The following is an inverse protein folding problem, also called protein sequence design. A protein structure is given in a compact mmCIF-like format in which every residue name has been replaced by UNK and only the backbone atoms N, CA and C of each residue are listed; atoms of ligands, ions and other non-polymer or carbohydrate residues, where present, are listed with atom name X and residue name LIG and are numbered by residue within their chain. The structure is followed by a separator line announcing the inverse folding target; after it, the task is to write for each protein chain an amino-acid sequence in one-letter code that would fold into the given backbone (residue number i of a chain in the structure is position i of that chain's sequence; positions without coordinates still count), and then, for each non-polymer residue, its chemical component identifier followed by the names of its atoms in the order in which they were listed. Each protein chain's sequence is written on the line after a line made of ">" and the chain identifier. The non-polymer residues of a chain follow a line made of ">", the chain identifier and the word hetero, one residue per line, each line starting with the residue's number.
data_IF_004260434522
#
_entry.id   IF_004260434522
#
_cell.length_a   1.000
_cell.length_b   1.000
_cell.length_c   1.000
_cell.angle_alpha   90.00
_cell.angle_beta   90.00
_cell.angle_gamma   90.00
#
_symmetry.space_group_name_H-M   'P 1'
#
loop_
_entity.id
_entity.type
_entity.pdbx_description
1 polymer ?
#
# COMPACT_ATOMS: atom_id res chain seq x y z
N UNK A 1 19.59 11.06 38.56
CA UNK A 1 20.47 10.66 37.75
C UNK A 1 20.60 9.21 38.63
N UNK A 2 20.31 8.01 37.70
CA UNK A 2 20.45 6.60 37.88
C UNK A 2 20.16 6.44 36.49
N UNK A 3 21.57 5.87 35.61
CA UNK A 3 21.26 5.42 33.93
C UNK A 3 21.31 4.01 34.53
N UNK A 4 19.99 2.64 34.37
CA UNK A 4 20.48 1.29 34.47
C UNK A 4 21.03 0.96 32.62
N UNK A 5 22.15 1.17 32.39
CA UNK A 5 22.80 0.74 31.60
C UNK A 5 22.59 -0.92 31.40
N UNK A 6 21.67 -1.50 30.05
CA UNK A 6 21.85 -3.19 30.08
C UNK A 6 22.41 -3.44 28.93
N UNK A 7 23.89 -3.51 28.59
CA UNK A 7 24.77 -4.23 28.04
C UNK A 7 24.60 -5.64 27.52
N UNK A 8 25.01 -6.30 26.49
CA UNK A 8 24.81 -7.85 25.67
C UNK A 8 23.57 -7.87 24.94
N UNK A 9 23.92 -8.57 23.70
CA UNK A 9 24.94 -9.61 23.31
C UNK A 9 24.79 -9.08 21.82
N UNK A 10 25.92 -9.93 21.64
CA UNK A 10 26.61 -9.39 19.83
C UNK A 10 26.58 -11.01 19.50
N UNK A 11 25.83 -11.36 19.33
CA UNK A 11 25.50 -12.91 18.38
C UNK A 11 26.18 -12.67 16.86
N UNK A 12 27.30 -12.66 16.65
CA UNK A 12 27.48 -13.26 15.53
C UNK A 12 26.39 -14.17 14.43
N UNK A 13 25.61 -13.76 13.75
CA UNK A 13 25.00 -14.76 13.04
C UNK A 13 25.52 -15.21 11.25
N UNK A 14 26.18 -16.39 11.41
CA UNK A 14 26.94 -16.69 10.07
C UNK A 14 25.81 -16.86 9.57
N UNK A 15 26.87 -16.39 7.89
CA UNK A 15 26.10 -17.06 6.41
C UNK A 15 26.42 -18.25 6.03
N UNK A 16 25.15 -18.55 5.88
CA UNK A 16 24.72 -20.41 5.48
C UNK A 16 24.12 -20.39 4.66
N UNK A 17 25.24 -20.49 3.35
CA UNK A 17 24.97 -20.39 1.46
C UNK A 17 23.95 -21.80 1.79
N UNK A 18 23.16 -21.37 1.26
CA UNK A 18 21.76 -22.63 0.38
C UNK A 18 22.33 -23.24 -0.63
N UNK A 19 23.28 -24.14 -0.65
CA UNK A 19 23.29 -25.07 -2.13
C UNK A 19 22.25 -25.78 -2.79
N UNK A 20 21.46 -25.41 -4.16
CA UNK A 20 20.67 -26.46 -4.42
C UNK A 20 21.15 -27.43 -4.66
N UNK A 21 20.04 -28.60 -3.80
CA UNK A 21 20.61 -29.65 -3.67
C UNK A 21 19.64 -30.43 -5.00
N UNK A 22 20.88 -31.54 -5.83
CA UNK A 22 20.31 -32.12 -7.16
C UNK A 22 19.95 -33.39 -6.41
N UNK A 23 18.55 -33.51 -7.22
CA UNK A 23 17.88 -34.59 -6.92
C UNK A 23 18.24 -35.68 -8.05
N UNK A 24 18.96 -36.79 -7.78
CA UNK A 24 19.27 -37.66 -8.73
C UNK A 24 19.23 -38.84 -7.77
N UNK A 25 17.92 -39.86 -8.19
CA UNK A 25 17.44 -41.30 -8.88
C UNK A 25 19.14 -42.18 -7.78
N UNK A 26 18.36 -43.16 -6.62
CA UNK A 26 18.67 -44.36 -6.10
C UNK A 26 18.50 -45.57 -7.46
N UNK A 27 19.73 -45.73 -7.80
CA UNK A 27 20.02 -46.61 -8.57
C UNK A 27 19.64 -48.19 -8.22
N UNK A 28 18.72 -48.96 -8.51
CA UNK A 28 18.76 -50.52 -8.53
C UNK A 28 18.40 -50.97 -9.79
N UNK A 29 19.07 -51.80 -10.32
CA UNK A 29 18.70 -53.64 -10.80
C UNK A 29 20.19 -53.52 -11.75
N UNK A 30 20.63 -54.59 -11.61
CA UNK A 30 21.01 -56.19 -12.09
C UNK A 30 21.58 -56.08 -13.86
N UNK A 31 22.18 -56.63 -13.71
CA UNK A 31 23.14 -57.04 -14.98
C UNK A 31 22.14 -58.33 -15.88
N UNK A 32 21.78 -57.83 -17.28
CA UNK A 32 21.03 -58.42 -18.06
C UNK A 32 21.11 -57.88 -19.74
N UNK A 33 21.98 -58.66 -20.03
CA UNK A 33 22.51 -59.09 -21.36
C UNK A 33 21.58 -59.19 -22.53
N UNK A 34 21.36 -57.85 -23.55
CA UNK A 34 20.96 -58.39 -24.69
C UNK A 34 20.52 -56.96 -25.74
N UNK A 35 21.14 -57.74 -27.01
CA UNK A 35 21.36 -57.14 -28.58
C UNK A 35 20.44 -56.04 -29.20
N UNK A 36 20.20 -55.33 -29.95
CA UNK A 36 19.43 -55.03 -30.89
C UNK A 36 18.82 -53.71 -31.17
N UNK A 37 19.53 -53.06 -32.32
CA UNK A 37 18.61 -52.35 -33.20
C UNK A 37 18.08 -50.93 -32.44
N UNK A 38 17.90 -49.64 -32.44
CA UNK A 38 17.25 -48.77 -33.13
C UNK A 38 16.56 -48.10 -32.36
N UNK A 39 16.89 -46.76 -32.35
CA UNK A 39 16.13 -45.67 -32.54
C UNK A 39 16.55 -44.09 -31.62
N UNK A 40 17.13 -43.60 -32.84
CA UNK A 40 17.21 -41.87 -32.53
C UNK A 40 16.49 -41.20 -31.24
N UNK A 41 16.04 -41.43 -30.19
CA UNK A 41 15.53 -40.86 -29.02
C UNK A 41 16.04 -39.15 -28.89
N UNK A 42 15.67 -38.41 -30.11
CA UNK A 42 15.76 -36.51 -29.89
C UNK A 42 15.53 -36.08 -28.40
N UNK A 43 15.97 -36.11 -27.82
CA UNK A 43 15.41 -35.00 -26.55
C UNK A 43 15.84 -33.73 -26.84
N UNK A 44 14.31 -33.20 -27.49
CA UNK A 44 14.14 -31.63 -27.94
C UNK A 44 13.20 -31.22 -26.28
N UNK A 45 13.83 -30.65 -25.48
CA UNK A 45 13.57 -29.23 -24.48
C UNK A 45 14.55 -29.20 -24.13
N UNK A 46 15.42 -27.51 -24.07
CA UNK A 46 14.85 -26.94 -23.15
C UNK A 46 15.02 -25.77 -23.62
N UNK A 47 14.47 -25.21 -24.79
CA UNK A 47 14.68 -23.87 -25.53
C UNK A 47 13.18 -22.75 -24.76
N UNK A 48 11.97 -23.21 -24.31
CA UNK A 48 11.18 -22.69 -23.96
C UNK A 48 11.30 -22.09 -22.36
N UNK A 49 11.89 -23.00 -21.87
CA UNK A 49 12.31 -22.58 -20.46
C UNK A 49 13.55 -21.27 -20.09
N UNK A 50 14.08 -21.18 -20.71
CA UNK A 50 15.39 -19.97 -20.84
C UNK A 50 14.17 -18.91 -21.22
N UNK A 51 13.41 -19.04 -22.76
CA UNK A 51 12.37 -18.35 -23.47
C UNK A 51 11.62 -17.68 -22.06
N UNK A 52 11.27 -18.46 -21.69
CA UNK A 52 10.46 -17.58 -20.09
C UNK A 52 10.51 -16.62 -19.13
N UNK A 53 12.12 -17.54 -18.58
CA UNK A 53 12.94 -16.61 -17.71
C UNK A 53 13.51 -15.15 -18.12
N UNK A 54 13.61 -14.99 -19.32
CA UNK A 54 14.32 -13.98 -19.92
C UNK A 54 13.65 -13.13 -20.33
N UNK A 55 12.13 -13.38 -20.45
CA UNK A 55 10.91 -12.56 -20.83
C UNK A 55 10.49 -12.01 -19.51
N UNK A 56 10.49 -12.87 -18.26
CA UNK A 56 10.04 -12.52 -16.83
C UNK A 56 11.26 -11.25 -16.20
N UNK A 57 12.44 -11.89 -16.63
CA UNK A 57 13.40 -10.67 -16.06
C UNK A 57 13.64 -9.36 -17.00
N UNK A 58 13.02 -9.27 -18.30
CA UNK A 58 12.90 -8.07 -19.05
C UNK A 58 11.18 -7.97 -18.20
N UNK A 59 10.55 -8.13 -18.43
CA UNK A 59 9.33 -7.77 -17.34
C UNK A 59 9.61 -7.09 -16.42
N UNK A 60 10.44 -7.68 -15.48
CA UNK A 60 10.71 -7.35 -13.97
C UNK A 60 11.71 -5.93 -14.24
N UNK A 61 12.66 -5.89 -15.37
CA UNK A 61 13.41 -4.54 -15.41
C UNK A 61 12.67 -3.30 -16.14
N UNK A 62 11.78 -3.64 -16.68
CA UNK A 62 10.42 -3.16 -17.02
C UNK A 62 9.72 -2.40 -16.23
N UNK A 63 9.21 -3.15 -15.23
CA UNK A 63 8.28 -2.56 -13.82
C UNK A 63 9.19 -2.03 -12.63
N UNK A 64 10.51 -2.24 -12.55
CA UNK A 64 11.24 -1.46 -12.02
C UNK A 64 11.80 -0.44 -12.33
N UNK A 65 12.09 -0.37 -14.08
CA UNK A 65 12.17 1.02 -14.32
C UNK A 65 10.86 2.04 -14.25
N UNK A 66 9.84 1.62 -14.24
CA UNK A 66 8.60 2.30 -14.53
C UNK A 66 8.53 3.03 -13.33
N UNK A 67 8.65 1.61 -11.83
CA UNK A 67 8.48 2.62 -10.86
C UNK A 67 9.68 3.74 -10.08
N UNK A 68 10.95 3.48 -10.62
CA UNK A 68 11.99 4.30 -10.30
C UNK A 68 11.61 5.73 -11.15
N UNK A 69 10.52 5.89 -12.55
CA UNK A 69 10.24 7.19 -12.70
C UNK A 69 9.06 7.43 -12.21
N UNK A 70 7.93 7.01 -11.61
CA UNK A 70 7.54 7.06 -11.29
C UNK A 70 7.52 7.63 -9.77
N UNK A 71 8.54 7.24 -8.65
CA UNK A 71 8.93 7.71 -7.86
C UNK A 71 9.67 9.39 -7.76
N UNK A 72 10.39 9.18 -8.71
CA UNK A 72 11.21 10.57 -9.20
C UNK A 72 10.01 11.92 -9.66
N UNK A 73 9.08 10.76 -10.21
CA UNK A 73 8.09 12.14 -10.77
C UNK A 73 7.08 12.29 -9.29
N UNK A 74 6.79 11.26 -8.74
CA UNK A 74 6.39 11.91 -7.33
C UNK A 74 7.29 12.79 -5.97
N UNK A 75 8.51 12.72 -6.43
CA UNK A 75 9.80 13.29 -5.85
C UNK A 75 9.85 14.66 -6.23
N UNK A 76 9.43 15.02 -7.49
CA UNK A 76 9.34 16.23 -7.93
C UNK A 76 8.16 16.75 -7.92
N UNK A 77 7.00 16.53 -7.98
CA UNK A 77 5.51 16.77 -8.09
C UNK A 77 5.39 17.16 -6.05
N UNK A 78 5.94 16.38 -5.35
CA UNK A 78 6.05 17.17 -4.00
C UNK A 78 6.80 17.66 -3.94
N UNK A 79 8.02 18.42 -4.24
CA UNK A 79 8.90 19.41 -4.27
C UNK A 79 8.14 20.71 -4.96
N UNK A 80 7.48 21.04 -5.67
CA UNK A 80 6.26 21.83 -6.09
C UNK A 80 5.63 22.30 -5.09
N UNK A 81 4.93 21.58 -4.29
CA UNK A 81 3.84 22.12 -2.98
C UNK A 81 4.85 22.67 -2.04
N UNK A 82 4.53 23.99 -1.62
CA UNK A 82 4.96 24.43 -0.25
C UNK A 82 5.94 23.85 0.46
N UNK A 83 7.09 24.41 0.84
CA UNK A 83 7.55 23.93 1.40
C UNK A 83 6.94 23.92 3.52
N UNK A 84 6.58 24.73 3.71
CA UNK A 84 5.54 25.22 4.49
C UNK A 84 4.35 23.98 4.80
N UNK A 85 3.74 23.81 3.98
CA UNK A 85 2.69 23.06 3.82
C UNK A 85 3.01 21.53 4.13
N UNK A 86 4.13 21.16 3.64
CA UNK A 86 4.52 19.83 3.43
C UNK A 86 5.22 19.57 5.01
N UNK A 87 5.70 20.50 5.60
CA UNK A 87 6.72 20.27 6.98
C UNK A 87 5.76 20.59 8.07
N UNK A 88 4.24 21.33 8.05
CA UNK A 88 2.96 20.88 8.50
C UNK A 88 2.50 19.55 8.74
N UNK A 89 2.77 19.07 7.35
CA UNK A 89 1.79 18.06 7.06
C UNK A 89 2.87 16.74 7.85
N UNK A 90 4.07 16.95 7.25
CA UNK A 90 4.99 15.98 8.25
C UNK A 90 4.75 15.97 9.60
N UNK A 91 4.76 17.27 10.03
CA UNK A 91 4.76 16.81 11.82
C UNK A 91 3.48 15.86 12.57
N UNK A 92 2.50 16.52 11.44
CA UNK A 92 0.87 15.86 12.21
C UNK A 92 1.50 14.84 11.50
N UNK A 93 1.55 13.82 10.57
CA UNK A 93 1.56 12.29 10.22
C UNK A 93 2.45 11.81 11.46
N UNK A 94 3.69 12.54 11.39
CA UNK A 94 5.15 12.19 12.49
C UNK A 94 4.21 11.65 13.58
N UNK A 95 3.65 12.88 14.28
CA UNK A 95 2.65 12.76 15.60
C UNK A 95 1.63 12.02 15.26
N UNK A 96 0.62 11.57 14.49
CA UNK A 96 0.39 10.06 14.60
C UNK A 96 0.96 8.86 14.24
N UNK A 97 1.91 9.09 13.80
CA UNK A 97 2.55 7.81 13.74
C UNK A 97 3.01 7.75 15.18
N UNK A 98 3.79 8.37 16.21
CA UNK A 98 3.94 8.17 17.34
C UNK A 98 2.94 7.84 17.79
N UNK A 99 1.90 8.43 17.74
CA UNK A 99 1.12 7.73 18.74
C UNK A 99 0.29 6.31 18.41
N UNK A 100 0.68 5.89 17.14
CA UNK A 100 0.05 4.16 17.04
C UNK A 100 1.23 3.99 17.53
N UNK A 101 2.69 4.04 17.67
CA UNK A 101 3.51 3.60 18.17
C UNK A 101 3.51 3.46 19.79
N UNK A 102 3.12 4.51 20.35
CA UNK A 102 2.44 3.77 21.58
C UNK A 102 1.56 3.43 22.15
N UNK A 103 1.39 2.53 21.10
CA UNK A 103 -0.36 1.92 21.46
C UNK A 103 0.72 0.62 21.42
N UNK A 104 1.67 0.26 20.33
CA UNK A 104 2.33 -0.83 20.62
C UNK A 104 3.16 -0.72 21.79
N UNK A 105 3.14 -0.17 22.10
CA UNK A 105 3.89 -0.30 24.04
C UNK A 105 2.78 -0.48 24.98
N UNK A 106 1.61 -0.12 24.91
CA UNK A 106 0.72 -0.45 26.12
C UNK A 106 -0.23 -1.15 25.80
N UNK A 107 -0.83 -1.89 24.38
CA UNK A 107 -1.27 -2.76 23.98
C UNK A 107 -0.80 -3.96 23.67
N UNK A 108 0.46 -4.06 23.20
CA UNK A 108 1.02 -5.25 22.15
C UNK A 108 1.09 -5.27 20.87
N UNK A 109 2.14 -5.47 19.72
CA UNK A 109 2.36 -5.70 18.83
C UNK A 109 1.07 -6.40 17.99
N UNK A 110 1.25 -8.06 18.82
CA UNK A 110 -0.63 -8.55 18.15
C UNK A 110 -2.00 -7.51 17.88
N UNK A 111 -1.93 -6.74 19.30
CA UNK A 111 -3.32 -5.76 19.14
C UNK A 111 -3.18 -4.99 18.49
N UNK A 112 -2.44 -3.93 17.96
CA UNK A 112 -2.00 -3.26 17.11
C UNK A 112 -1.97 -3.35 15.71
N UNK A 113 -1.65 -4.59 15.07
CA UNK A 113 -1.63 -5.55 13.96
C UNK A 113 -3.05 -6.26 13.88
N UNK A 114 -4.02 -6.47 14.46
CA UNK A 114 -5.07 -7.17 14.41
C UNK A 114 -5.86 -6.07 14.12
N UNK A 115 -5.66 -4.68 14.35
CA UNK A 115 -6.33 -3.62 13.97
C UNK A 115 -6.49 -2.99 12.65
N UNK A 116 -5.09 -2.94 13.03
CA UNK A 116 -4.19 -2.40 11.38
C UNK A 116 -5.14 -3.53 10.29
N UNK A 117 -4.72 -4.61 10.42
CA UNK A 117 -5.14 -5.45 8.97
C UNK A 117 -6.74 -5.59 9.26
N UNK A 118 -7.31 -5.70 10.20
CA UNK A 118 -8.70 -5.84 9.94
C UNK A 118 -9.65 -4.31 8.94
N UNK A 119 -8.35 -3.20 9.39
CA UNK A 119 -8.88 -2.02 8.46
C UNK A 119 -8.73 -1.42 7.04
N UNK A 120 -6.86 -2.28 7.00
CA UNK A 120 -6.41 -2.63 5.82
C UNK A 120 -6.75 -3.83 4.89
N UNK A 121 -7.92 -4.46 5.39
CA UNK A 121 -8.06 -5.77 4.39
C UNK A 121 -7.37 -6.72 4.66
N UNK A 122 -6.20 -7.23 5.66
CA UNK A 122 -5.16 -8.09 5.28
C UNK A 122 -5.54 -8.75 6.84
N UNK A 123 -4.80 -9.87 6.37
CA UNK A 123 -4.41 -11.02 7.60
C UNK A 123 -3.67 -9.95 8.87
N UNK A 124 -3.53 -10.38 10.18
CA UNK A 124 -2.32 -10.21 11.39
C UNK A 124 -1.50 -10.48 10.83
N UNK A 125 -1.07 -11.79 10.03
CA UNK A 125 0.25 -11.95 9.57
C UNK A 125 1.01 -11.55 8.70
N UNK A 126 0.05 -11.56 7.43
CA UNK A 126 0.47 -10.71 6.41
C UNK A 126 1.17 -9.33 6.68
N UNK A 127 0.21 -8.23 7.98
CA UNK A 127 0.99 -6.79 8.26
C UNK A 127 1.86 -7.32 8.84
N UNK A 128 2.30 -8.26 10.01
CA UNK A 128 3.30 -8.24 10.94
C UNK A 128 4.87 -8.90 9.61
N UNK A 129 4.19 -9.54 9.09
CA UNK A 129 5.16 -10.43 7.85
C UNK A 129 5.98 -8.96 7.37
N UNK A 130 5.12 -8.04 7.00
CA UNK A 130 5.52 -7.05 6.04
C UNK A 130 6.04 -5.73 7.27
N UNK A 131 5.59 -5.54 8.55
CA UNK A 131 6.44 -4.74 9.19
C UNK A 131 8.04 -5.35 9.36
N UNK A 132 7.90 -6.26 9.74
CA UNK A 132 9.57 -6.99 9.96
C UNK A 132 10.13 -7.30 8.66
N UNK A 133 9.50 -7.34 7.43
CA UNK A 133 10.32 -7.01 6.12
C UNK A 133 10.44 -5.67 5.96
N UNK A 134 9.94 -4.84 6.14
CA UNK A 134 10.01 -3.64 5.85
C UNK A 134 10.91 -2.61 7.17
N UNK A 135 11.22 -3.45 8.27
CA UNK A 135 11.83 -2.84 9.22
C UNK A 135 11.57 -1.60 9.70
N UNK A 136 9.81 -1.58 9.72
CA UNK A 136 9.23 0.09 9.99
C UNK A 136 8.20 0.37 11.50
N UNK A 137 8.28 1.06 12.12
CA UNK A 137 7.24 1.25 13.34
C UNK A 137 5.90 0.65 12.86
N UNK A 138 4.97 0.96 13.65
CA UNK A 138 3.27 0.80 13.46
C UNK A 138 2.82 1.77 12.62
N UNK A 139 3.28 3.08 13.22
CA UNK A 139 2.99 3.86 12.57
C UNK A 139 3.36 4.24 11.20
N UNK A 140 4.37 4.11 11.11
CA UNK A 140 4.81 4.33 9.12
C UNK A 140 4.22 3.71 8.69
N UNK A 141 4.17 2.56 9.01
CA UNK A 141 3.16 1.11 8.41
C UNK A 141 2.21 1.92 7.88
N UNK A 142 1.05 2.24 9.13
CA UNK A 142 -0.10 3.27 9.20
C UNK A 142 -0.24 3.94 7.65
N UNK A 143 1.08 5.02 8.14
CA UNK A 143 0.85 6.13 6.86
C UNK A 143 0.78 5.35 5.63
N UNK A 144 2.16 4.71 5.40
CA UNK A 144 2.50 3.94 4.38
C UNK A 144 0.99 3.47 3.05
N UNK A 145 0.30 2.54 3.92
CA UNK A 145 -0.94 1.97 3.58
C UNK A 145 -2.13 3.16 3.43
N UNK A 146 -2.43 3.51 4.14
CA UNK A 146 -3.24 4.89 4.28
C UNK A 146 -2.97 5.41 2.89
N UNK A 147 -1.46 6.17 2.65
CA UNK A 147 -1.45 6.76 1.51
C UNK A 147 -1.31 5.50 -0.12
N UNK A 148 -1.16 4.58 0.18
CA UNK A 148 -1.15 3.90 -0.65
C UNK A 148 -2.88 3.31 -1.30
N UNK A 149 -3.56 2.93 -0.49
CA UNK A 149 -5.03 2.81 -0.36
C UNK A 149 -5.57 4.28 -1.05
N UNK A 150 -5.08 5.52 -0.74
CA UNK A 150 -5.62 6.12 -1.23
C UNK A 150 -5.19 7.01 -2.93
N UNK A 151 -4.38 6.56 -2.77
CA UNK A 151 -3.23 7.26 -4.03
C UNK A 151 -3.76 6.25 -5.84
N UNK A 152 -3.72 6.77 -6.76
CA UNK A 152 -4.07 6.39 -8.10
C UNK A 152 -2.50 6.28 -8.53
N UNK A 153 -1.79 5.27 -7.91
CA UNK A 153 -0.64 4.87 -8.57
C UNK A 153 -0.05 3.25 -8.25
N UNK A 154 0.19 3.29 -9.26
CA UNK A 154 1.23 2.17 -9.37
C UNK A 154 2.60 0.93 -7.88
N UNK A 155 2.84 2.45 -7.39
CA UNK A 155 3.44 2.44 -6.36
C UNK A 155 3.18 1.09 -5.37
N UNK A 156 3.91 0.96 -4.64
CA UNK A 156 3.75 -0.18 -3.07
C UNK A 156 4.25 0.29 -2.17
N UNK A 157 3.49 -0.02 -0.79
CA UNK A 157 3.99 0.75 0.29
C UNK A 157 5.57 0.19 0.26
N UNK A 158 5.98 -0.63 0.04
CA UNK A 158 7.61 -1.01 0.73
C UNK A 158 7.81 0.34 -0.58
N UNK A 159 7.88 0.58 -1.81
CA UNK A 159 8.59 1.88 -2.47
C UNK A 159 8.13 3.04 -1.51
N UNK A 160 6.89 3.29 -1.18
CA UNK A 160 6.66 4.47 0.12
C UNK A 160 7.77 4.43 0.61
N UNK A 161 7.78 3.84 1.61
CA UNK A 161 8.56 3.32 2.51
C UNK A 161 10.41 3.84 2.04
N UNK A 162 10.57 3.34 1.01
CA UNK A 162 11.77 3.02 0.65
C UNK A 162 12.27 5.22 0.42
N UNK A 163 11.26 5.71 0.07
CA UNK A 163 10.87 7.36 -0.44
C UNK A 163 11.00 7.55 0.75
N UNK A 164 10.83 7.09 1.85
CA UNK A 164 11.07 8.44 3.31
C UNK A 164 11.97 7.94 3.95
N UNK A 165 12.79 6.60 3.85
CA UNK A 165 14.23 6.14 4.19
C UNK A 165 14.82 6.73 3.15
N UNK A 166 15.09 6.92 1.86
CA UNK A 166 15.89 8.02 1.05
C UNK A 166 15.70 9.46 2.09
N UNK A 167 15.07 9.93 2.67
CA UNK A 167 14.92 11.24 3.34
C UNK A 167 13.59 12.05 2.53
N UNK A 168 13.02 11.63 1.49
CA UNK A 168 11.75 12.04 1.77
C UNK A 168 10.19 12.39 2.60
N UNK A 169 9.80 13.05 3.01
CA UNK A 169 9.05 13.29 3.67
C UNK A 169 7.60 12.97 3.63
N UNK A 170 6.76 12.09 4.20
CA UNK A 170 5.46 11.86 4.50
C UNK A 170 4.53 13.11 3.76
N UNK A 171 4.51 13.87 4.29
CA UNK A 171 4.08 15.54 3.50
C UNK A 171 4.19 15.60 1.96
N UNK A 172 5.30 15.61 1.64
CA UNK A 172 6.42 15.54 0.28
C UNK A 172 5.97 14.65 -0.67
N UNK A 173 5.74 12.84 0.41
CA UNK A 173 5.07 11.80 -0.55
C UNK A 173 3.65 12.06 -0.88
N UNK A 174 3.17 12.51 0.12
CA UNK A 174 0.92 12.75 -0.04
C UNK A 174 1.02 13.64 -0.89
N UNK A 175 1.81 15.01 -0.77
CA UNK A 175 1.62 16.09 -2.16
C UNK A 175 1.97 15.04 -3.43
N UNK A 176 2.70 14.36 -3.61
CA UNK A 176 3.70 14.21 -4.93
C UNK A 176 2.78 12.85 -5.23
N UNK A 177 1.84 12.24 -4.58
CA UNK A 177 0.83 11.31 -5.02
C UNK A 177 -0.22 12.36 -5.50
N UNK A 178 -0.23 13.41 -5.32
CA UNK A 178 -1.54 14.17 -5.87
C UNK A 178 -2.79 14.36 -4.20
N UNK A 179 -2.51 13.76 -3.62
CA UNK A 179 -3.20 13.64 -1.89
C UNK A 179 -3.36 15.05 -1.80
N UNK A 180 -4.98 15.77 -1.59
CA UNK A 180 -5.08 16.96 -0.31
C UNK A 180 -3.83 16.94 0.78
N UNK A 181 -3.46 17.22 1.10
CA UNK A 181 -2.53 17.44 2.45
C UNK A 181 -3.47 17.02 3.70
N UNK A 182 -4.27 18.34 3.94
CA UNK A 182 -5.00 18.09 5.10
C UNK A 182 -6.21 16.75 5.35
N UNK A 183 -6.47 16.45 4.18
CA UNK A 183 -7.11 15.02 4.09
C UNK A 183 -6.60 13.92 4.66
N UNK A 184 -5.00 14.28 3.92
CA UNK A 184 -4.38 13.34 4.67
C UNK A 184 -3.74 13.20 5.66
N UNK A 185 -3.94 14.07 6.52
CA UNK A 185 -3.61 14.35 8.11
C UNK A 185 -5.16 14.00 8.39
N UNK A 186 -5.70 13.79 8.00
CA UNK A 186 -7.34 13.48 8.78
C UNK A 186 -7.31 12.08 8.68
N UNK A 187 -6.99 11.53 7.30
CA UNK A 187 -7.42 10.05 7.54
C UNK A 187 -6.29 9.04 7.80
N UNK A 188 -5.39 9.39 8.08
CA UNK A 188 -4.36 8.97 8.67
C UNK A 188 -4.49 9.06 10.59
N UNK A 189 -5.33 10.38 11.16
CA UNK A 189 -5.48 10.47 12.36
C UNK A 189 -7.11 9.50 12.56
N UNK A 190 -7.37 9.14 11.50
CA UNK A 190 -8.68 8.14 11.83
C UNK A 190 -7.74 6.65 11.67
N UNK A 191 -7.26 6.79 11.29
CA UNK A 191 -6.08 5.16 11.03
C UNK A 191 -5.73 4.92 12.40
N UNK A 192 -4.97 6.21 13.43
CA UNK A 192 -4.45 5.97 14.22
C UNK A 192 -5.26 5.78 15.40
N UNK A 193 -6.63 6.30 15.44
CA UNK A 193 -7.82 5.90 16.20
C UNK A 193 -8.07 4.41 16.09
N UNK A 194 -8.53 4.05 15.26
CA UNK A 194 -8.29 2.31 14.80
C UNK A 194 -6.89 1.75 15.76
N UNK A 195 -5.92 2.22 15.35
CA UNK A 195 -4.97 1.57 15.88
C UNK A 195 -4.91 1.36 17.41
N UNK A 196 -5.09 2.48 17.94
CA UNK A 196 -5.65 2.63 19.42
C UNK A 196 -6.77 1.80 19.88
N UNK A 197 -7.47 1.61 19.52
CA UNK A 197 -8.95 0.63 19.89
C UNK A 197 -9.88 2.08 19.74
N UNK A 198 -9.51 2.98 19.89
CA UNK A 198 -10.89 3.84 19.70
C UNK A 198 -11.29 4.26 18.88
N UNK A 199 -11.60 3.67 17.64
CA UNK A 199 -12.53 3.28 16.58
C UNK A 199 -12.42 1.43 16.72
N UNK A 200 -14.06 1.32 15.95
CA UNK A 200 -13.67 -0.25 15.20
C UNK A 200 -12.90 0.10 13.67
N UNK A 201 -12.45 -0.93 13.26
CA UNK A 201 -11.73 -1.21 12.05
C UNK A 201 -13.23 -1.45 11.18
N UNK A 202 -13.00 -1.14 10.62
CA UNK A 202 -14.65 -0.65 9.39
C UNK A 202 -13.86 -1.43 8.10
N UNK A 203 -12.60 -2.07 8.05
CA UNK A 203 -12.18 -2.04 6.39
C UNK A 203 -12.46 -1.41 5.53
N UNK A 204 -12.35 0.33 5.91
CA UNK A 204 -12.48 1.11 4.85
C UNK A 204 -11.06 2.50 5.35
N UNK A 205 -9.99 2.17 4.69
CA UNK A 205 -9.28 3.56 4.92
C UNK A 205 -10.11 4.44 4.82
N UNK A 206 -9.96 5.78 5.40
CA UNK A 206 -10.35 7.03 5.40
C UNK A 206 -10.24 7.74 4.11
N UNK A 207 -11.12 8.19 3.22
CA UNK A 207 -11.21 8.88 2.29
C UNK A 207 -10.58 10.04 2.15
N UNK A 208 -9.27 9.93 0.78
CA UNK A 208 -8.25 11.45 0.42
C UNK A 208 -8.97 11.87 -0.80
N UNK A 209 -8.90 13.06 -0.76
CA UNK A 209 -9.83 13.48 -2.08
C UNK A 209 -8.12 14.27 -2.81
N UNK A 210 -7.99 14.92 -3.67
CA UNK A 210 -7.01 14.95 -5.01
C UNK A 210 -6.73 14.79 -6.36
N UNK A 211 -6.08 15.45 -6.63
CA UNK A 211 -6.09 15.12 -8.31
C UNK A 211 -5.44 13.35 -8.65
N UNK A 212 -4.78 13.00 -7.77
CA UNK A 212 -4.12 12.22 -7.50
C UNK A 212 -5.47 10.58 -6.90
N UNK A 213 -5.96 11.14 -6.19
CA UNK A 213 -6.51 10.04 -5.56
C UNK A 213 -7.71 9.05 -6.03
N UNK A 214 -7.69 8.18 -5.86
CA UNK A 214 -8.30 6.83 -6.29
C UNK A 214 -9.47 6.88 -5.82
N UNK A 215 -10.61 7.65 -4.79
CA UNK A 215 -11.74 7.83 -5.15
C UNK A 215 -11.78 9.02 -6.13
N UNK A 216 -11.39 9.56 -6.41
CA UNK A 216 -11.68 10.94 -7.56
C UNK A 216 -11.54 10.42 -9.21
N UNK A 217 -10.97 8.92 -9.10
CA UNK A 217 -11.07 8.46 -10.51
C UNK A 217 -12.07 7.98 -10.80
N UNK A 218 -13.10 7.56 -10.36
CA UNK A 218 -14.26 6.60 -10.63
C UNK A 218 -15.32 8.15 -10.80
N UNK A 219 -15.03 9.55 -10.50
CA UNK A 219 -15.87 10.28 -11.20
C UNK A 219 -15.91 11.15 -12.72
N UNK A 220 -14.86 11.03 -13.59
CA UNK A 220 -14.18 11.64 -14.59
C UNK A 220 -14.48 10.94 -15.54
N UNK A 221 -14.99 9.09 -15.31
CA UNK A 221 -15.17 8.33 -16.51
C UNK A 221 -16.80 8.30 -16.62
N UNK A 222 -17.45 8.90 -16.55
CA UNK A 222 -19.16 8.61 -16.89
C UNK A 222 -19.50 9.85 -16.97
N UNK A 223 -19.79 10.87 -16.27
CA UNK A 223 -20.19 12.19 -16.36
C UNK A 223 -20.55 12.89 -17.85
N UNK A 224 -20.20 12.14 -19.07
CA UNK A 224 -21.45 12.62 -20.37
C UNK A 224 -22.09 11.96 -20.79
N UNK A 225 -23.50 11.20 -19.99
CA UNK A 225 -24.21 11.26 -20.46
C UNK A 225 -25.30 11.97 -19.89
N UNK A 226 -26.10 12.84 -20.38
CA UNK A 226 -26.25 13.79 -20.09
C UNK A 226 -27.73 14.12 -19.51
N UNK A 227 -27.33 15.20 -18.96
CA UNK A 227 -29.31 16.02 -18.19
C UNK A 227 -28.63 17.69 -18.69
N UNK A 228 -29.71 17.80 -19.15
CA UNK A 228 -30.52 18.76 -19.46
C UNK A 228 -29.91 19.85 -19.32
N UNK A 229 -29.56 21.17 -20.44
CA UNK A 229 -29.56 22.50 -20.34
C UNK A 229 -31.14 23.38 -19.86
N UNK A 230 -30.87 23.69 -18.21
CA UNK A 230 -31.43 24.37 -17.01
C UNK A 230 -31.24 25.78 -17.65
N UNK A 231 -32.00 26.68 -19.07
CA UNK A 231 -31.89 28.11 -18.68
C UNK A 231 -32.76 28.50 -19.66
N UNK A 232 -33.69 28.49 -19.32
CA UNK A 232 -35.23 29.35 -19.48
C UNK A 232 -36.21 29.56 -18.40
N UNK A 233 -36.39 30.62 -17.98
CA UNK A 233 -37.21 31.45 -17.03
C UNK A 233 -39.03 31.42 -17.78
N UNK A 234 -39.96 31.73 -16.12
CA UNK A 234 -40.89 32.14 -16.27
C UNK A 234 -42.14 31.12 -15.96
N UNK A 235 -43.10 31.98 -15.15
CA UNK A 235 -44.18 31.08 -15.06
C UNK A 235 -44.76 31.20 -13.83
N UNK A 236 -45.40 31.77 -12.91
CA UNK A 236 -46.31 32.22 -11.83
C UNK A 236 -47.60 31.22 -11.42
N UNK A 237 -47.25 30.98 -10.15
CA UNK A 237 -48.62 31.53 -9.25
C UNK A 237 -48.53 31.00 -8.25
N UNK A 238 -48.32 32.43 -6.87
CA UNK A 238 -48.56 32.24 -5.53
C UNK A 238 -50.13 31.30 -4.94
N UNK A 239 -49.86 31.18 -3.31
CA UNK A 239 -50.80 30.56 -2.62
C UNK A 239 -52.53 30.95 -2.92
N UNK A 240 -53.17 30.49 -2.48
CA UNK A 240 -53.48 30.11 -1.17
C UNK A 240 -54.67 29.08 -1.00
N UNK A 241 -54.48 27.62 -0.24
CA UNK A 241 -55.36 26.67 -0.15
C UNK A 241 -55.90 26.51 1.61
N UNK A 242 -57.38 27.61 1.65
CA UNK A 242 -57.66 27.11 3.11
C UNK A 242 -59.00 26.23 2.63
N UNK A 243 -59.06 25.15 3.13
CA UNK A 243 -59.84 24.17 3.15
C UNK A 243 -61.12 25.10 4.34
N UNK A 244 -62.31 24.91 3.51
CA UNK A 244 -63.96 25.10 4.31
C UNK A 244 -64.64 24.11 4.33
N UNK A 245 -64.67 23.03 5.45
CA UNK A 245 -65.59 22.28 5.99
C UNK A 245 -67.04 22.79 5.95
N UNK A 246 -68.03 22.24 5.70
CA UNK A 246 -69.30 22.46 5.57
C UNK A 246 -69.82 21.13 5.43
N UNK A 247 -70.51 21.02 6.16
CA UNK A 247 -71.60 19.09 6.36
C UNK A 247 -73.31 19.63 7.41
N UNK A 248 -73.70 18.91 7.39
CA UNK A 248 -75.01 18.93 5.92
C UNK A 248 -75.81 20.13 6.23
#
# INVERSE_FOLDING_TARGET
>A
MTSTLRLSMAAALSLALAAPALAQSSGTSGQAQGQATGQAQMTTTPATATADADAQAQADFAAQTRAHKLIESVKQKGAKTSAEARAKTEAKLETAAMKCDEQEQSAGDAKVAARLAAEFKMTTEQIMAEKQTLGCSWGQLMIAHCLDANANTELTVAQLWQMHQDGTGWGQIAAGLGLKLGEAVSAVQAEGRVAAGLAKPDGKVAVIHGDGARAGASASVGANAGVHAGGAQVGAQSGIGVGLKIKP
#
